data_IF_254188773112
#
_entry.id   IF_254188773112
#
_cell.length_a   1.000
_cell.length_b   1.000
_cell.length_c   1.000
_cell.angle_alpha   90.00
_cell.angle_beta   90.00
_cell.angle_gamma   90.00
#
_symmetry.space_group_name_H-M   'P 1'
#
loop_
_entity.id
_entity.type
_entity.pdbx_description
1 polymer ?
#
# COMPACT_ATOMS: atom_id res chain seq x y z
N UNK A 1 -21.52 -9.70 -44.58
CA UNK A 1 -20.40 -10.28 -43.40
C UNK A 1 -21.18 -9.31 -42.27
N UNK A 2 -21.68 -9.63 -40.96
CA UNK A 2 -22.23 -9.04 -39.94
C UNK A 2 -20.81 -8.44 -39.55
N UNK A 3 -20.79 -6.84 -39.16
CA UNK A 3 -20.15 -6.29 -38.79
C UNK A 3 -20.18 -6.69 -37.47
N UNK A 4 -19.26 -7.36 -36.58
CA UNK A 4 -19.23 -7.66 -34.94
C UNK A 4 -19.09 -6.10 -34.35
N UNK A 5 -20.22 -5.69 -34.08
CA UNK A 5 -19.95 -4.32 -32.91
C UNK A 5 -19.32 -5.00 -31.97
N UNK A 6 -17.75 -4.83 -31.61
CA UNK A 6 -17.64 -4.56 -30.08
C UNK A 6 -18.05 -3.47 -29.28
N UNK A 7 -18.51 -3.67 -28.52
CA UNK A 7 -19.05 -3.13 -27.36
C UNK A 7 -18.42 -2.53 -26.05
N UNK A 8 -17.76 -1.33 -25.65
CA UNK A 8 -16.84 -1.41 -24.33
C UNK A 8 -18.07 -0.62 -23.49
N UNK A 9 -17.66 -1.31 -21.78
CA UNK A 9 -18.19 -0.75 -20.87
C UNK A 9 -16.98 -0.05 -20.05
N UNK A 10 -17.24 1.46 -19.98
CA UNK A 10 -16.62 2.09 -19.11
C UNK A 10 -17.42 2.10 -17.26
N UNK A 11 -16.87 1.88 -16.24
CA UNK A 11 -17.09 1.98 -15.26
C UNK A 11 -16.52 3.04 -14.31
N UNK A 12 -17.05 4.36 -13.75
CA UNK A 12 -16.40 5.38 -13.33
C UNK A 12 -16.61 5.99 -12.23
N UNK A 13 -16.71 7.04 -11.78
CA UNK A 13 -16.71 7.52 -10.20
C UNK A 13 -18.28 8.11 -11.19
N UNK A 14 -19.00 8.26 -9.74
CA UNK A 14 -20.07 8.69 -10.04
C UNK A 14 -20.40 10.22 -9.58
N UNK A 15 -21.61 10.61 -10.40
CA UNK A 15 -21.51 12.26 -9.94
C UNK A 15 -21.03 13.66 -8.76
N UNK A 16 -20.90 14.61 -8.85
CA UNK A 16 -21.11 14.84 -7.20
C UNK A 16 -21.86 14.93 -6.33
N UNK A 17 -23.58 14.53 -6.75
CA UNK A 17 -24.61 14.75 -5.93
C UNK A 17 -24.48 13.08 -5.67
N UNK A 18 -23.90 12.17 -6.61
CA UNK A 18 -24.27 11.06 -5.90
C UNK A 18 -22.93 10.13 -5.93
N UNK A 19 -22.23 10.42 -4.75
CA UNK A 19 -20.70 9.90 -4.96
C UNK A 19 -20.68 8.61 -4.46
N UNK A 20 -21.90 7.93 -4.26
CA UNK A 20 -21.32 6.55 -3.66
C UNK A 20 -22.04 5.31 -5.53
N UNK A 21 -23.00 6.33 -6.40
CA UNK A 21 -23.82 5.59 -7.46
C UNK A 21 -22.32 5.46 -8.28
N UNK A 22 -21.79 4.53 -9.19
CA UNK A 22 -21.10 4.28 -10.39
C UNK A 22 -21.98 4.90 -11.65
N UNK A 23 -21.12 5.34 -12.42
CA UNK A 23 -21.10 5.62 -13.67
C UNK A 23 -20.74 4.53 -14.56
N UNK A 24 -21.89 4.26 -15.51
CA UNK A 24 -21.88 3.10 -15.99
C UNK A 24 -22.09 3.50 -17.53
N UNK A 25 -20.85 3.62 -18.44
CA UNK A 25 -20.85 4.17 -19.48
C UNK A 25 -20.52 3.09 -20.72
N UNK A 26 -21.67 3.14 -21.83
CA UNK A 26 -21.62 2.20 -22.76
C UNK A 26 -21.05 3.01 -24.15
N UNK A 27 -20.12 2.33 -24.33
CA UNK A 27 -19.57 3.00 -25.67
C UNK A 27 -19.60 1.82 -27.47
N UNK A 28 -21.17 2.25 -27.91
CA UNK A 28 -21.29 1.27 -29.58
C UNK A 28 -20.01 2.04 -30.50
N UNK A 29 -20.28 1.14 -31.32
CA UNK A 29 -19.81 1.30 -32.22
C UNK A 29 -20.57 1.88 -33.27
N UNK A 30 -21.81 1.78 -33.25
CA UNK A 30 -23.02 2.12 -33.68
C UNK A 30 -23.97 3.49 -33.35
N UNK A 31 -23.50 4.66 -34.08
CA UNK A 31 -24.69 5.68 -34.53
C UNK A 31 -24.50 6.47 -33.36
N UNK A 32 -24.66 7.74 -33.68
CA UNK A 32 -24.79 9.08 -32.80
C UNK A 32 -26.10 8.91 -32.37
N UNK A 33 -26.71 8.65 -30.84
CA UNK A 33 -27.68 8.89 -30.57
C UNK A 33 -28.10 8.30 -28.91
N UNK A 34 -28.13 9.38 -27.88
CA UNK A 34 -27.87 8.57 -26.37
C UNK A 34 -29.64 7.61 -26.46
N UNK A 35 -29.23 6.72 -25.43
CA UNK A 35 -30.39 6.11 -24.83
C UNK A 35 -30.09 4.80 -24.59
N UNK A 36 -30.26 4.61 -23.64
CA UNK A 36 -29.96 3.41 -22.10
C UNK A 36 -29.15 2.33 -22.98
N UNK A 37 -28.28 1.42 -22.92
CA UNK A 37 -28.39 0.53 -23.58
C UNK A 37 -28.33 -0.59 -21.91
N UNK A 38 -29.23 -1.77 -22.73
CA UNK A 38 -30.23 -2.43 -21.95
C UNK A 38 -29.04 -3.94 -21.78
N UNK A 39 -29.13 -4.74 -20.58
CA UNK A 39 -28.01 -6.09 -20.22
C UNK A 39 -28.13 -6.85 -20.84
N UNK A 40 -28.63 -7.22 -22.03
CA UNK A 40 -28.53 -7.99 -22.99
C UNK A 40 -27.86 -7.48 -24.18
N UNK A 41 -26.80 -6.53 -23.67
CA UNK A 41 -25.81 -6.19 -25.31
C UNK A 41 -24.44 -6.80 -25.28
N UNK A 42 -23.95 -7.48 -26.54
CA UNK A 42 -22.89 -8.62 -26.00
C UNK A 42 -21.50 -7.29 -25.73
N UNK A 43 -20.81 -7.08 -23.93
CA UNK A 43 -20.16 -6.95 -23.82
C UNK A 43 -18.69 -6.82 -23.94
N UNK A 44 -17.75 -6.56 -24.53
CA UNK A 44 -16.69 -7.37 -25.38
C UNK A 44 -15.52 -6.88 -24.17
N UNK A 45 -15.23 -5.90 -23.63
CA UNK A 45 -14.22 -5.05 -23.00
C UNK A 45 -15.02 -4.10 -21.89
N UNK A 46 -14.56 -4.11 -20.41
CA UNK A 46 -14.87 -3.44 -19.40
C UNK A 46 -13.53 -3.06 -18.99
N UNK A 47 -13.65 -1.57 -18.51
CA UNK A 47 -12.70 -0.95 -18.19
C UNK A 47 -13.37 -0.37 -16.49
N UNK A 48 -12.90 -0.51 -15.55
CA UNK A 48 -13.31 0.07 -14.11
C UNK A 48 -12.34 1.61 -13.56
N UNK A 49 -12.30 2.66 -14.11
CA UNK A 49 -11.81 3.66 -13.03
C UNK A 49 -11.89 3.64 -12.01
N UNK A 50 -10.95 3.16 -11.35
CA UNK A 50 -11.08 3.11 -9.24
C UNK A 50 -10.17 4.30 -9.00
N UNK A 51 -9.53 5.04 -9.79
CA UNK A 51 -8.54 6.12 -9.27
C UNK A 51 -9.53 6.95 -7.78
N UNK A 52 -11.00 7.39 -8.33
CA UNK A 52 -10.89 8.22 -7.87
C UNK A 52 -12.42 7.84 -7.04
N UNK A 53 -13.25 6.78 -6.73
CA UNK A 53 -13.65 5.73 -5.84
C UNK A 53 -13.71 5.63 -4.81
N UNK A 54 -14.75 5.97 -4.08
CA UNK A 54 -14.58 5.85 -2.67
C UNK A 54 -15.16 4.13 -2.16
N UNK A 55 -15.10 3.48 -1.55
CA UNK A 55 -15.14 2.37 -1.02
C UNK A 55 -16.98 2.14 -1.31
N UNK A 56 -17.61 2.64 -1.03
CA UNK A 56 -18.99 2.77 -1.17
C UNK A 56 -18.88 2.66 -2.90
N UNK A 57 -18.53 3.23 -3.26
CA UNK A 57 -18.66 3.39 -4.68
C UNK A 57 -18.08 2.33 -5.42
N UNK A 58 -16.98 2.04 -5.02
CA UNK A 58 -16.17 0.36 -5.69
C UNK A 58 -16.90 -0.55 -5.39
N UNK A 59 -17.76 -1.03 -4.34
CA UNK A 59 -18.81 -1.94 -3.87
C UNK A 59 -19.50 -1.97 -4.65
N UNK A 60 -19.87 -1.13 -4.97
CA UNK A 60 -21.10 -0.88 -5.95
C UNK A 60 -21.00 -1.61 -7.47
N UNK A 61 -19.54 -0.79 -7.68
CA UNK A 61 -18.58 -0.89 -8.95
C UNK A 61 -18.66 -2.61 -8.88
N UNK A 62 -18.17 -3.07 -8.44
CA UNK A 62 -18.20 -4.85 -8.71
C UNK A 62 -19.27 -5.76 -8.63
N UNK A 63 -20.62 -5.07 -8.25
CA UNK A 63 -21.79 -5.64 -8.14
C UNK A 63 -22.10 -5.61 -9.75
N UNK A 64 -22.30 -4.22 -9.59
CA UNK A 64 -22.34 -3.89 -11.78
C UNK A 64 -21.32 -4.79 -12.27
N UNK A 65 -19.83 -4.68 -11.88
CA UNK A 65 -18.99 -6.07 -13.04
C UNK A 65 -19.52 -7.32 -13.06
N UNK A 66 -19.71 -7.59 -11.89
CA UNK A 66 -20.45 -9.15 -11.59
C UNK A 66 -21.95 -9.22 -12.74
N UNK A 67 -22.53 -8.51 -12.53
CA UNK A 67 -23.48 -8.84 -13.33
C UNK A 67 -23.15 -8.44 -15.15
N UNK A 68 -22.22 -7.35 -15.20
CA UNK A 68 -22.39 -7.06 -16.51
C UNK A 68 -20.93 -8.80 -17.19
N UNK A 69 -20.18 -9.45 -16.22
CA UNK A 69 -19.92 -10.74 -16.77
C UNK A 69 -20.65 -11.52 -17.22
N UNK A 70 -21.94 -11.69 -16.75
CA UNK A 70 -22.88 -12.63 -17.43
C UNK A 70 -23.57 -11.64 -18.75
N UNK A 71 -23.15 -10.76 -18.91
CA UNK A 71 -22.98 -10.39 -20.42
C UNK A 71 -22.83 -11.41 -21.83
N UNK A 72 -23.42 -11.35 -22.80
CA UNK A 72 -22.83 -12.39 -23.92
C UNK A 72 -21.35 -11.82 -24.13
N UNK A 73 -20.66 -12.39 -24.56
CA UNK A 73 -19.38 -11.95 -25.51
C UNK A 73 -18.36 -11.42 -24.82
N UNK A 74 -18.65 -10.92 -23.18
CA UNK A 74 -17.42 -11.23 -22.40
C UNK A 74 -16.01 -11.54 -22.66
N UNK A 75 -15.40 -11.23 -23.09
CA UNK A 75 -13.34 -11.04 -23.41
C UNK A 75 -12.92 -11.09 -22.06
N UNK A 76 -12.62 -9.69 -22.02
CA UNK A 76 -11.59 -9.06 -21.67
C UNK A 76 -11.90 -7.71 -19.86
N UNK A 77 -11.33 -7.61 -19.17
CA UNK A 77 -12.18 -6.64 -17.21
C UNK A 77 -10.82 -6.60 -17.35
N UNK A 78 -10.49 -4.41 -17.42
CA UNK A 78 -9.28 -3.83 -16.58
C UNK A 78 -9.28 -3.28 -15.49
N UNK A 79 -8.93 -3.25 -14.71
CA UNK A 79 -9.00 -2.18 -13.36
C UNK A 79 -7.93 -1.30 -13.73
N UNK A 80 -8.34 0.34 -13.84
CA UNK A 80 -7.37 1.30 -13.95
C UNK A 80 -7.12 1.41 -12.32
N UNK A 81 -6.02 1.58 -11.70
CA UNK A 81 -5.86 2.11 -10.54
C UNK A 81 -4.33 3.21 -10.52
N UNK A 82 -3.97 3.92 -9.70
CA UNK A 82 -3.34 4.66 -8.88
C UNK A 82 -1.71 3.92 -8.68
N UNK A 83 -2.56 3.24 -7.45
CA UNK A 83 -1.72 2.21 -6.30
C UNK A 83 -2.38 0.95 -6.19
N UNK A 84 -1.91 0.34 -6.77
CA UNK A 84 -2.44 -1.60 -6.58
C UNK A 84 -2.77 -1.54 -4.75
N UNK A 85 -3.75 -1.34 -4.02
CA UNK A 85 -4.04 -1.86 -2.66
C UNK A 85 -4.52 -3.17 -2.78
N UNK A 86 -3.52 -4.11 -2.53
CA UNK A 86 -4.13 -6.15 -2.57
C UNK A 86 -5.88 -5.94 -2.36
N UNK A 87 -6.04 -5.44 -1.29
CA UNK A 87 -7.63 -5.61 -1.20
C UNK A 87 -8.16 -5.32 -2.57
N UNK A 88 -8.23 -4.11 -3.10
CA UNK A 88 -9.06 -3.43 -4.59
C UNK A 88 -8.40 -4.77 -5.21
N UNK A 89 -7.33 -4.93 -5.76
CA UNK A 89 -6.77 -5.69 -6.52
C UNK A 89 -7.54 -7.11 -6.47
N UNK A 90 -7.78 -7.56 -5.45
CA UNK A 90 -8.17 -9.26 -5.26
C UNK A 90 -9.83 -8.95 -5.64
N UNK A 91 -10.68 -8.12 -4.92
CA UNK A 91 -12.02 -7.70 -5.43
C UNK A 91 -12.41 -7.46 -6.92
N UNK A 92 -11.36 -6.90 -7.29
CA UNK A 92 -11.19 -6.66 -9.01
C UNK A 92 -11.39 -7.87 -9.67
N UNK A 93 -10.38 -8.79 -9.13
CA UNK A 93 -10.27 -10.30 -9.67
C UNK A 93 -11.15 -11.33 -9.33
N UNK A 94 -12.01 -11.31 -8.38
CA UNK A 94 -13.15 -12.15 -7.80
C UNK A 94 -14.55 -11.30 -8.56
N UNK A 95 -14.37 -9.79 -8.81
CA UNK A 95 -15.55 -9.47 -9.99
C UNK A 95 -15.47 -9.85 -11.30
N UNK A 96 -14.16 -10.85 -11.90
CA UNK A 96 -13.64 -11.14 -13.14
C UNK A 96 -13.02 -9.77 -13.86
N UNK A 97 -12.40 -8.91 -13.33
CA UNK A 97 -11.51 -8.37 -13.99
C UNK A 97 -9.69 -9.29 -14.17
N UNK A 98 -9.34 -9.40 -15.28
CA UNK A 98 -8.35 -9.84 -15.47
C UNK A 98 -7.06 -9.23 -15.43
N UNK A 99 -6.87 -7.70 -15.72
CA UNK A 99 -5.92 -7.07 -16.29
C UNK A 99 -5.79 -6.09 -15.57
N UNK A 100 -4.72 -5.26 -15.16
CA UNK A 100 -4.60 -4.13 -14.03
C UNK A 100 -3.48 -3.42 -14.42
N UNK A 101 -4.06 -1.75 -14.84
CA UNK A 101 -3.56 -1.00 -15.13
C UNK A 101 -3.12 -0.30 -14.26
N UNK A 102 -1.32 0.67 -13.71
CA UNK A 102 -1.34 1.35 -13.12
C UNK A 102 -1.02 2.59 -14.36
N UNK A 103 -1.22 3.77 -13.18
CA UNK A 103 -0.91 5.06 -14.44
C UNK A 103 0.45 4.86 -14.32
N UNK A 104 0.81 5.63 -15.22
CA UNK A 104 -0.04 6.35 -16.29
C UNK A 104 -0.17 5.85 -17.33
N UNK A 105 -1.63 5.39 -17.56
CA UNK A 105 -2.17 5.03 -18.83
C UNK A 105 -1.21 5.30 -20.06
N UNK A 106 -1.11 4.26 -20.82
CA UNK A 106 0.04 4.46 -22.09
C UNK A 106 -1.05 3.83 -23.28
N UNK A 107 -0.83 4.51 -24.30
CA UNK A 107 -1.60 4.18 -25.23
C UNK A 107 -1.23 2.81 -26.01
N UNK A 108 0.11 2.77 -25.71
CA UNK A 108 0.16 0.94 -26.00
C UNK A 108 -0.24 -0.02 -25.33
N UNK A 109 -0.67 0.08 -23.43
CA UNK A 109 -1.33 -0.61 -23.14
C UNK A 109 -2.87 -0.66 -23.43
N UNK A 110 -3.52 0.55 -24.06
CA UNK A 110 -4.76 0.54 -24.43
C UNK A 110 -5.06 -0.47 -25.44
N UNK A 111 -4.11 -0.48 -26.68
CA UNK A 111 -3.68 -1.19 -27.71
C UNK A 111 -3.68 -2.64 -27.21
N UNK A 112 -2.61 -3.03 -26.86
CA UNK A 112 -2.60 -4.39 -26.03
C UNK A 112 -3.94 -4.85 -25.28
N UNK A 113 -4.66 -3.83 -24.66
CA UNK A 113 -6.05 -3.79 -24.11
C UNK A 113 -6.99 -4.58 -25.33
N UNK A 114 -6.99 -3.81 -26.24
CA UNK A 114 -7.78 -4.21 -27.40
C UNK A 114 -7.91 -4.97 -27.92
N UNK A 115 -6.48 -5.63 -28.29
CA UNK A 115 -5.69 -7.13 -28.95
C UNK A 115 -6.08 -8.32 -27.86
N UNK A 116 -6.17 -8.01 -26.72
CA UNK A 116 -6.68 -9.18 -26.06
C UNK A 116 -8.34 -9.49 -25.41
N UNK A 117 -8.63 -8.30 -26.28
CA UNK A 117 -10.34 -8.34 -25.81
C UNK A 117 -10.70 -8.68 -27.59
N UNK A 118 -10.17 -8.25 -28.45
CA UNK A 118 -10.42 -9.04 -29.97
C UNK A 118 -9.58 -9.77 -30.93
N UNK A 119 -9.11 -10.81 -30.05
CA UNK A 119 -7.80 -11.53 -30.71
C UNK A 119 -8.40 -12.24 -32.04
N UNK A 120 -7.64 -11.89 -32.97
CA UNK A 120 -7.87 -12.03 -34.71
C UNK A 120 -8.42 -10.76 -35.24
N UNK A 121 -8.92 -10.05 -34.70
CA UNK A 121 -9.57 -8.74 -35.55
C UNK A 121 -8.40 -7.57 -35.63
N UNK A 122 -8.02 -7.06 -37.22
CA UNK A 122 -7.28 -5.76 -37.01
C UNK A 122 -8.46 -5.44 -36.00
N UNK A 123 -7.49 -3.89 -35.50
CA UNK A 123 -7.95 -2.84 -34.59
C UNK A 123 -8.25 -2.09 -35.70
N UNK A 124 -9.62 -1.81 -35.78
CA UNK A 124 -10.56 -1.42 -37.15
C UNK A 124 -10.75 0.54 -36.56
N UNK A 125 -10.44 1.23 -37.63
CA UNK A 125 -10.77 3.46 -37.03
C UNK A 125 -11.68 2.84 -36.41
N UNK A 126 -12.74 2.33 -35.69
CA UNK A 126 -13.87 2.25 -35.24
C UNK A 126 -13.60 1.87 -33.52
N UNK A 127 -12.76 0.89 -33.52
CA UNK A 127 -12.01 0.51 -32.34
C UNK A 127 -11.43 1.49 -31.70
N UNK A 128 -10.41 1.86 -32.48
CA UNK A 128 -9.75 3.71 -32.41
C UNK A 128 -10.27 4.42 -31.96
N UNK A 129 -11.63 4.50 -32.51
CA UNK A 129 -12.40 5.94 -32.03
C UNK A 129 -12.78 5.31 -31.13
N UNK A 130 -13.18 4.60 -30.16
CA UNK A 130 -13.73 4.44 -29.31
C UNK A 130 -13.25 4.31 -28.02
N UNK A 131 -11.82 3.54 -28.36
CA UNK A 131 -10.59 3.92 -26.90
C UNK A 131 -10.11 4.97 -27.08
N UNK A 132 -10.28 6.67 -28.35
CA UNK A 132 -10.07 7.43 -28.14
C UNK A 132 -11.12 8.37 -27.18
N UNK A 133 -12.15 7.53 -27.57
CA UNK A 133 -13.44 8.47 -26.54
C UNK A 133 -13.21 8.29 -25.25
N UNK A 134 -12.58 6.37 -25.07
CA UNK A 134 -12.55 6.46 -23.17
C UNK A 134 -11.51 7.11 -22.97
N UNK A 135 -10.66 7.46 -23.75
CA UNK A 135 -9.00 7.99 -23.27
C UNK A 135 -9.97 9.30 -22.87
N UNK A 136 -10.61 10.26 -23.78
CA UNK A 136 -10.53 11.57 -23.80
C UNK A 136 -11.31 11.72 -22.56
N UNK A 137 -12.91 10.85 -21.73
CA UNK A 137 -13.63 10.74 -20.96
C UNK A 137 -12.81 10.78 -19.40
N UNK A 138 -11.68 9.53 -19.46
CA UNK A 138 -10.72 9.92 -18.60
C UNK A 138 -10.07 10.96 -18.20
N UNK A 139 -9.56 11.32 -19.09
CA UNK A 139 -8.57 12.64 -19.09
C UNK A 139 -9.55 13.76 -18.77
N UNK A 140 -10.73 13.93 -19.38
CA UNK A 140 -12.08 15.30 -19.48
C UNK A 140 -12.18 14.82 -18.10
N UNK A 141 -12.58 13.49 -17.18
CA UNK A 141 -12.74 13.40 -15.84
C UNK A 141 -11.35 14.04 -14.98
N UNK A 142 -10.50 13.85 -15.47
CA UNK A 142 -8.88 14.15 -14.98
C UNK A 142 -8.79 15.88 -15.19
N UNK A 143 -9.23 16.34 -16.25
CA UNK A 143 -9.42 18.22 -15.81
C UNK A 143 -10.62 18.47 -15.02
N UNK A 144 -12.01 17.99 -15.33
CA UNK A 144 -12.81 18.43 -13.69
C UNK A 144 -12.44 18.39 -12.02
N UNK A 145 -11.82 17.39 -12.44
CA UNK A 145 -11.24 17.02 -11.48
C UNK A 145 -9.93 17.94 -10.45
N UNK A 146 -9.87 18.83 -11.96
CA UNK A 146 -8.50 20.31 -11.14
C UNK A 146 -9.76 21.33 -10.38
N UNK A 147 -11.09 21.10 -10.57
CA UNK A 147 -11.76 21.91 -10.12
C UNK A 147 -11.50 22.54 -8.09
N UNK A 148 -11.66 23.46 -7.78
CA UNK A 148 -11.13 23.85 -6.57
C UNK A 148 -12.61 23.02 -5.60
N UNK A 149 -14.07 22.66 -6.38
CA UNK A 149 -14.04 21.96 -5.89
C UNK A 149 -14.43 20.51 -5.33
N UNK A 150 -13.81 19.68 -6.42
CA UNK A 150 -13.51 18.21 -6.86
C UNK A 150 -12.06 18.07 -5.86
N UNK A 151 -11.37 19.57 -5.48
CA UNK A 151 -10.48 19.82 -4.73
C UNK A 151 -10.11 19.60 -3.03
N UNK A 152 -11.42 19.64 -2.92
CA UNK A 152 -11.92 19.51 -1.63
C UNK A 152 -12.46 18.72 -0.78
N UNK A 153 -13.42 18.12 -1.85
CA UNK A 153 -14.11 16.34 -1.19
C UNK A 153 -12.72 15.42 -1.56
N UNK A 154 -11.74 16.20 -2.22
CA UNK A 154 -10.80 15.03 -2.24
C UNK A 154 -9.50 15.03 -0.86
N UNK A 155 -9.55 16.66 -0.65
CA UNK A 155 -8.71 16.82 0.47
C UNK A 155 -9.13 16.47 1.37
N UNK A 156 -10.57 16.25 1.90
CA UNK A 156 -11.42 15.36 2.79
C UNK A 156 -11.08 14.06 2.65
N UNK A 157 -11.19 13.51 1.98
CA UNK A 157 -11.28 11.92 1.33
C UNK A 157 -9.63 11.55 1.41
N UNK A 158 -8.69 12.45 1.25
CA UNK A 158 -7.03 12.35 1.77
C UNK A 158 -6.89 12.28 2.94
N UNK A 159 -7.36 13.02 3.78
CA UNK A 159 -7.63 13.44 5.04
C UNK A 159 -8.46 11.74 6.05
N UNK A 160 -9.19 11.80 5.60
CA UNK A 160 -9.56 10.41 5.86
C UNK A 160 -9.09 8.71 5.81
N UNK A 161 -8.10 8.79 4.65
CA UNK A 161 -7.14 7.92 4.19
C UNK A 161 -6.18 7.68 5.16
N UNK A 162 -5.71 9.05 5.23
CA UNK A 162 -4.66 9.39 6.03
C UNK A 162 -4.86 8.61 7.83
N UNK A 163 -6.16 8.94 7.79
CA UNK A 163 -6.80 8.90 9.44
C UNK A 163 -6.63 7.52 9.68
N UNK A 164 -7.13 6.86 9.17
CA UNK A 164 -7.29 5.42 8.24
C UNK A 164 -6.03 4.54 8.60
N UNK A 165 -5.20 5.32 7.81
CA UNK A 165 -3.64 4.37 7.61
C UNK A 165 -2.53 5.03 8.94
N UNK A 166 -3.36 5.97 9.95
CA UNK A 166 -2.68 6.19 11.23
C UNK A 166 -3.31 5.10 12.12
N UNK A 167 -4.45 4.90 11.96
CA UNK A 167 -4.97 4.13 13.27
C UNK A 167 -4.21 2.81 12.95
N UNK A 168 -4.47 2.08 11.96
CA UNK A 168 -3.49 0.83 11.62
C UNK A 168 -1.91 0.57 11.97
N UNK A 169 -1.39 1.95 11.81
CA UNK A 169 -0.05 1.90 12.05
C UNK A 169 0.29 2.09 14.04
N UNK A 170 -1.29 2.95 14.79
CA UNK A 170 -0.96 2.70 16.04
C UNK A 170 -1.42 2.02 16.87
N UNK A 171 -2.74 0.91 15.70
CA UNK A 171 -2.92 -0.77 16.43
C UNK A 171 -1.87 -1.50 16.26
N UNK A 172 -0.49 -1.02 15.61
CA UNK A 172 0.25 -2.49 15.16
C UNK A 172 1.69 -2.09 16.11
N UNK A 173 1.59 -0.26 16.27
CA UNK A 173 2.84 -0.01 17.10
C UNK A 173 2.29 -0.04 18.52
N UNK A 174 1.07 -1.09 19.23
CA UNK A 174 0.52 -0.75 20.42
C UNK A 174 0.69 -2.58 20.40
N UNK A 175 0.84 -3.12 19.65
CA UNK A 175 1.05 -4.49 19.68
C UNK A 175 2.71 -4.65 19.19
N UNK A 176 3.42 -4.13 19.02
CA UNK A 176 4.59 -4.37 18.77
C UNK A 176 5.17 -3.91 20.65
N UNK A 177 4.67 -2.72 21.21
CA UNK A 177 4.82 -2.63 22.55
C UNK A 177 4.35 -3.67 23.32
N UNK A 178 2.94 -4.51 23.12
CA UNK A 178 2.77 -5.54 23.92
C UNK A 178 3.85 -7.01 24.03
N UNK A 179 4.36 -7.26 22.84
CA UNK A 179 5.35 -7.88 22.58
C UNK A 179 6.70 -7.40 23.01
N UNK A 180 7.34 -6.29 23.54
CA UNK A 180 8.35 -6.11 23.67
C UNK A 180 8.24 -5.95 25.39
N UNK A 181 7.19 -5.60 26.09
CA UNK A 181 6.86 -5.76 27.56
C UNK A 181 6.80 -6.97 28.00
N UNK A 182 6.78 -7.89 27.11
CA UNK A 182 6.56 -9.68 27.26
C UNK A 182 7.88 -10.24 27.16
N UNK A 183 8.54 -9.69 26.24
CA UNK A 183 10.05 -10.09 25.91
C UNK A 183 10.85 -9.54 27.64
N UNK A 184 10.82 -8.28 28.09
CA UNK A 184 11.64 -7.48 28.98
C UNK A 184 10.71 -8.02 30.65
N UNK A 185 9.51 -8.86 30.72
CA UNK A 185 9.36 -9.84 31.11
C UNK A 185 10.06 -10.98 31.59
N UNK A 186 9.92 -11.53 30.65
CA UNK A 186 10.58 -12.79 30.33
C UNK A 186 11.89 -13.08 30.32
N UNK A 187 12.76 -11.97 29.77
CA UNK A 187 13.74 -11.71 30.46
C UNK A 187 14.39 -11.14 31.79
N UNK A 188 13.67 -10.65 32.88
CA UNK A 188 13.48 -10.55 33.96
C UNK A 188 13.32 -11.60 34.70
N UNK A 189 12.20 -12.70 34.42
CA UNK A 189 11.90 -13.90 34.93
C UNK A 189 13.53 -15.13 35.39
N UNK A 190 14.10 -14.96 33.81
CA UNK A 190 15.05 -15.70 33.84
C UNK A 190 16.63 -15.08 34.55
N UNK A 191 16.52 -13.44 34.60
CA UNK A 191 17.59 -13.13 35.10
C UNK A 191 17.39 -13.65 36.87
N UNK A 192 16.26 -13.40 37.04
CA UNK A 192 15.41 -13.54 39.03
C UNK A 192 16.32 -15.57 39.00
N UNK A 193 16.11 -16.10 37.80
CA UNK A 193 16.48 -17.63 37.78
C UNK A 193 17.97 -17.90 38.11
N UNK A 194 18.67 -16.77 36.98
CA UNK A 194 19.65 -16.99 36.71
C UNK A 194 20.96 -16.39 38.26
N UNK A 195 19.98 -16.06 38.97
CA UNK A 195 20.71 -15.41 40.26
C UNK A 195 20.44 -16.09 41.42
N UNK A 196 19.47 -17.28 41.12
CA UNK A 196 19.07 -17.83 42.27
C UNK A 196 20.54 -19.26 42.41
N UNK A 197 20.25 -19.73 40.76
CA UNK A 197 21.01 -20.57 40.21
C UNK A 197 22.89 -20.44 40.55
N UNK A 198 22.99 -19.05 40.44
CA UNK A 198 24.59 -18.43 40.38
C UNK A 198 24.61 -18.90 42.66
N UNK A 199 23.63 -18.03 42.87
CA UNK A 199 23.98 -18.21 44.61
C UNK A 199 23.98 -19.76 45.13
N UNK A 200 23.06 -20.61 44.49
CA UNK A 200 23.12 -21.88 44.82
C UNK A 200 24.88 -22.43 44.44
N UNK A 201 25.51 -22.39 43.34
CA UNK A 201 26.03 -22.76 43.16
C UNK A 201 27.56 -22.27 43.42
N UNK A 202 27.60 -21.40 44.06
CA UNK A 202 28.66 -20.41 45.52
C UNK A 202 28.21 -21.03 46.89
N UNK A 203 27.19 -21.53 47.11
CA UNK A 203 26.88 -22.63 48.39
C UNK A 203 27.62 -23.55 48.38
N UNK A 204 27.78 -24.29 47.05
CA UNK A 204 28.28 -25.69 47.21
C UNK A 204 30.00 -25.34 46.79
N UNK A 205 29.99 -24.15 46.46
CA UNK A 205 31.97 -24.04 46.45
C UNK A 205 32.08 -23.83 47.71
N UNK A 206 31.50 -22.98 48.60
CA UNK A 206 32.40 -22.84 49.88
C UNK A 206 32.24 -23.74 51.15
N UNK A 207 31.71 -24.89 50.54
CA UNK A 207 31.64 -26.64 50.90
C UNK A 207 32.74 -27.35 50.95
N UNK A 208 33.64 -26.92 49.52
CA UNK A 208 34.66 -27.48 49.20
C UNK A 208 35.79 -26.69 49.28
N UNK A 209 36.27 -26.50 50.65
CA UNK A 209 37.77 -25.35 50.94
C UNK A 209 38.50 -26.68 51.09
N UNK A 210 39.80 -26.58 50.24
CA UNK A 210 41.18 -26.95 50.45
C UNK A 210 41.77 -26.68 51.51
N UNK A 211 42.46 -27.12 52.55
CA UNK A 211 43.07 -26.48 53.41
C UNK A 211 44.25 -25.58 52.17
N UNK A 212 44.91 -24.66 52.57
CA UNK A 212 46.21 -23.58 51.94
C UNK A 212 46.98 -23.85 52.45
N UNK A 213 48.20 -23.84 51.13
CA UNK A 213 49.40 -24.17 50.98
C UNK A 213 50.17 -22.89 51.06
N UNK A 214 51.57 -22.83 51.55
CA UNK A 214 51.96 -21.78 52.27
C UNK A 214 52.60 -20.32 51.13
N UNK A 215 52.87 -19.66 51.23
CA UNK A 215 53.16 -18.48 50.38
C UNK A 215 54.05 -18.31 49.52
N UNK A 216 54.29 -18.78 48.01
CA UNK A 216 55.27 -18.87 47.25
C UNK A 216 55.30 -16.88 46.44
N UNK A 217 56.58 -16.67 46.34
CA UNK A 217 56.71 -14.91 45.43
C UNK A 217 56.01 -14.88 44.56
N UNK A 218 55.08 -13.36 44.19
CA UNK A 218 54.66 -13.36 43.07
C UNK A 218 55.84 -12.83 42.26
N UNK A 219 55.76 -14.01 41.06
CA UNK A 219 56.44 -14.04 39.71
C UNK A 219 55.42 -12.90 39.05
N UNK A 220 56.13 -11.92 37.83
CA UNK A 220 56.09 -10.78 37.58
C UNK A 220 55.24 -11.58 36.12
N UNK A 221 54.11 -10.69 35.48
CA UNK A 221 53.14 -10.82 34.52
C UNK A 221 53.90 -10.70 33.22
N UNK A 222 53.95 -12.15 32.73
CA UNK A 222 53.89 -12.18 31.16
C UNK A 222 52.57 -11.97 30.18
N UNK A 223 52.61 -10.94 29.31
CA UNK A 223 51.41 -10.48 28.32
C UNK A 223 50.90 -11.54 27.41
N UNK A 224 50.35 -12.68 28.18
CA UNK A 224 49.22 -13.34 27.04
C UNK A 224 47.52 -12.85 26.78
N UNK A 225 47.23 -12.60 25.59
CA UNK A 225 45.75 -13.25 25.12
C UNK A 225 44.92 -12.10 25.71
N UNK A 226 44.33 -11.62 24.99
CA UNK A 226 43.14 -10.76 25.19
C UNK A 226 41.90 -12.16 24.90
N UNK A 227 40.96 -11.98 25.90
CA UNK A 227 40.14 -12.46 26.09
C UNK A 227 39.07 -12.27 25.19
N UNK A 228 38.39 -13.90 24.41
CA UNK A 228 37.55 -13.32 22.94
C UNK A 228 36.23 -12.28 23.90
N UNK A 229 36.08 -12.58 24.85
CA UNK A 229 35.04 -12.18 25.61
C UNK A 229 35.12 -10.21 25.20
N UNK A 230 36.38 -10.03 25.68
CA UNK A 230 36.48 -8.23 25.20
C UNK A 230 36.26 -7.40 23.79
N UNK A 231 36.73 -8.14 22.95
CA UNK A 231 36.53 -8.23 21.52
C UNK A 231 35.03 -8.02 20.81
N UNK A 232 34.43 -9.02 21.97
CA UNK A 232 32.48 -9.46 21.70
C UNK A 232 32.32 -8.32 22.03
N UNK A 233 32.25 -7.67 23.54
CA UNK A 233 31.84 -6.82 24.27
C UNK A 233 32.25 -5.26 23.07
N UNK A 234 33.77 -5.23 23.17
CA UNK A 234 33.81 -3.76 22.26
C UNK A 234 33.04 -4.12 20.61
N UNK A 235 32.62 -5.11 20.01
CA UNK A 235 32.24 -5.07 18.75
C UNK A 235 30.48 -4.59 19.30
N UNK A 236 30.19 -5.16 20.35
CA UNK A 236 28.54 -5.18 20.84
C UNK A 236 28.67 -3.34 20.61
N UNK A 237 29.66 -2.51 21.58
CA UNK A 237 29.87 -1.30 21.97
C UNK A 237 29.93 -0.64 20.22
N UNK A 238 30.22 -0.86 19.35
CA UNK A 238 30.73 -0.30 18.16
C UNK A 238 29.17 -0.51 17.33
N UNK A 239 28.39 -1.63 17.39
CA UNK A 239 27.34 -1.55 16.71
C UNK A 239 26.11 -1.01 17.57
N UNK A 240 25.87 -0.70 18.89
CA UNK A 240 25.56 0.15 19.71
C UNK A 240 25.61 1.74 19.22
N UNK A 241 26.45 2.13 19.32
CA UNK A 241 27.24 3.31 19.00
C UNK A 241 26.65 3.65 17.36
N UNK A 242 26.85 3.19 16.32
CA UNK A 242 26.50 3.04 14.73
C UNK A 242 24.77 2.95 14.99
N UNK A 243 24.28 2.64 15.68
CA UNK A 243 22.72 2.32 15.76
C UNK A 243 22.44 3.55 16.56
N UNK A 244 22.73 4.06 17.79
CA UNK A 244 22.80 5.54 18.40
C UNK A 244 23.19 6.65 17.06
N UNK A 245 23.82 6.84 16.35
CA UNK A 245 24.26 7.91 15.18
C UNK A 245 23.14 7.68 14.24
N UNK A 246 22.84 6.50 13.65
CA UNK A 246 21.46 6.14 12.91
C UNK A 246 19.71 6.57 13.81
N UNK A 247 19.79 6.59 14.50
CA UNK A 247 18.50 7.13 15.58
C UNK A 247 18.58 8.38 15.76
N UNK A 248 19.90 9.13 16.03
CA UNK A 248 20.37 10.35 15.61
C UNK A 248 19.59 11.66 14.60
N UNK A 249 20.51 10.66 13.52
CA UNK A 249 20.19 10.90 11.77
C UNK A 249 18.78 11.72 11.66
N UNK A 250 17.88 9.53 12.35
CA UNK A 250 16.68 9.87 11.39
C UNK A 250 15.71 10.92 12.91
N UNK A 251 15.87 11.39 13.87
CA UNK A 251 15.40 12.25 14.96
C UNK A 251 15.73 13.38 14.28
N UNK A 252 17.05 14.04 13.64
CA UNK A 252 17.03 15.15 12.87
C UNK A 252 16.33 15.33 11.59
N UNK A 253 16.05 14.13 10.73
CA UNK A 253 15.19 14.19 10.34
C UNK A 253 13.72 14.56 10.08
N UNK A 254 13.29 14.04 10.96
CA UNK A 254 11.65 13.86 11.62
C UNK A 254 11.95 15.09 12.19
N UNK A 255 12.43 15.66 12.64
CA UNK A 255 12.65 17.35 13.35
C UNK A 255 12.49 18.59 12.04
N UNK A 256 13.20 18.44 10.73
CA UNK A 256 13.43 18.81 9.69
C UNK A 256 12.40 18.98 9.10
N UNK A 257 11.65 17.53 8.63
CA UNK A 257 10.60 17.49 8.19
C UNK A 257 8.77 18.38 9.12
N UNK A 258 9.17 18.36 10.18
CA UNK A 258 8.28 18.74 10.78
C UNK A 258 8.72 20.38 10.88
N UNK A 259 9.91 20.99 10.39
CA UNK A 259 9.57 22.04 10.09
C UNK A 259 9.66 22.56 8.95
N UNK A 260 9.49 22.18 7.84
CA UNK A 260 8.75 21.88 6.62
C UNK A 260 7.63 22.13 6.45
N UNK A 261 6.83 21.36 7.38
CA UNK A 261 5.51 20.97 7.06
C UNK A 261 4.77 22.10 8.13
N UNK A 262 5.17 22.85 8.90
CA UNK A 262 5.12 24.00 9.93
C UNK A 262 4.93 25.01 8.94
N UNK A 263 6.09 25.02 7.90
CA UNK A 263 6.54 26.10 7.17
C UNK A 263 5.44 26.30 6.15
N UNK A 264 5.34 25.09 5.57
CA UNK A 264 4.44 24.33 4.20
C UNK A 264 2.29 25.06 4.91
N UNK A 265 2.32 24.81 6.17
CA UNK A 265 1.33 24.97 7.03
C UNK A 265 0.71 27.09 6.80
N UNK A 266 1.70 27.54 7.23
CA UNK A 266 1.81 28.95 7.59
C UNK A 266 1.89 29.50 5.89
N UNK A 267 2.41 29.22 5.13
CA UNK A 267 2.55 29.57 3.72
C UNK A 267 0.80 29.35 3.26
N UNK A 268 0.24 28.03 3.45
CA UNK A 268 -0.93 28.21 3.61
C UNK A 268 -2.15 28.61 4.11
N UNK A 269 -1.53 29.30 5.11
CA UNK A 269 -2.80 30.14 5.96
C UNK A 269 -2.55 31.82 5.08
N UNK A 270 -1.18 32.49 5.14
CA UNK A 270 -1.30 33.23 4.49
C UNK A 270 -1.76 34.23 3.50
N UNK A 271 -2.17 32.72 2.27
CA UNK A 271 -2.93 32.38 0.93
C UNK A 271 -4.49 32.70 1.52
N UNK A 272 -4.71 32.73 2.55
CA UNK A 272 -6.49 32.43 2.31
C UNK A 272 -7.11 33.93 3.41
N UNK A 273 -5.72 34.59 3.91
CA UNK A 273 -6.56 36.44 3.82
C UNK A 273 -6.36 37.34 2.60
#
# INVERSE_FOLDING_TARGET
>A
MSASLIHFVLVHHGEAARPAKPRVLHFNVEGAAGGGLSTTSPVHLLVLDARRMNAACLKTAFAEIRHLRSAPGFKHGVLVCNTPALPVVQEAMRAGLRDVIHEPLTARQLVQLLRAATPGNHACARQLAALAAIVRTLAAADRAAASPSASLARREYALVQRADRLAHMETRLALERAALEDREQKLRASARRLERDYAALQVETDTVRPKPPAPVPVSTATPFSGSPFATDLQAVAAQLAERATTLDIRERMLQEMERLLTAQLADAGALST
#
